data_IF_564821434103
#
_entry.id   IF_564821434103
#
_cell.length_a   1.000
_cell.length_b   1.000
_cell.length_c   1.000
_cell.angle_alpha   90.00
_cell.angle_beta   90.00
_cell.angle_gamma   90.00
#
_symmetry.space_group_name_H-M   'P 1'
#
loop_
_entity.id
_entity.type
_entity.pdbx_description
1 polymer ?
#
# COMPACT_ATOMS: atom_id res chain seq x y z
N UNK A 1 43.87 3.53 36.47
CA UNK A 1 42.12 4.04 36.31
C UNK A 1 41.62 4.92 34.89
N UNK A 2 43.02 5.41 34.43
CA UNK A 2 42.79 5.64 33.20
C UNK A 2 42.06 5.03 31.71
N UNK A 3 42.64 3.96 31.79
CA UNK A 3 42.30 2.55 31.40
C UNK A 3 40.99 2.04 31.43
N UNK A 4 40.29 2.28 32.92
CA UNK A 4 39.28 1.77 32.89
C UNK A 4 38.11 3.10 32.26
N UNK A 5 38.45 4.15 32.41
CA UNK A 5 37.61 5.15 32.15
C UNK A 5 37.81 5.20 30.35
N UNK A 6 38.89 5.39 30.07
CA UNK A 6 38.32 5.27 28.39
C UNK A 6 38.10 3.76 27.60
N UNK A 7 37.61 2.69 28.50
CA UNK A 7 36.63 1.17 28.16
C UNK A 7 35.69 1.69 28.18
N UNK A 8 34.93 2.48 29.44
CA UNK A 8 33.83 3.55 29.73
C UNK A 8 33.28 4.54 28.84
N UNK A 9 34.13 4.90 27.85
CA UNK A 9 34.11 5.80 27.08
C UNK A 9 33.75 5.42 26.07
N UNK A 10 34.47 4.22 25.47
CA UNK A 10 34.79 3.05 24.19
C UNK A 10 33.18 2.67 24.26
N UNK A 11 32.22 2.33 25.51
CA UNK A 11 31.14 1.98 25.58
C UNK A 11 30.05 2.51 25.10
N UNK A 12 30.18 3.62 26.03
CA UNK A 12 29.29 4.91 25.83
C UNK A 12 28.97 5.10 24.19
N UNK A 13 30.10 5.24 23.92
CA UNK A 13 30.51 5.50 22.12
C UNK A 13 29.77 4.70 21.38
N UNK A 14 30.18 3.43 21.56
CA UNK A 14 29.19 2.32 20.86
C UNK A 14 28.05 2.20 20.76
N UNK A 15 27.40 2.24 22.33
CA UNK A 15 26.16 2.33 22.70
C UNK A 15 25.40 3.64 21.94
N UNK A 16 25.90 4.65 22.09
CA UNK A 16 25.96 5.64 20.96
C UNK A 16 25.58 5.21 19.43
N UNK A 17 26.20 4.73 18.93
CA UNK A 17 26.79 4.79 17.58
C UNK A 17 25.50 3.40 17.05
N UNK A 18 25.64 2.50 17.70
CA UNK A 18 24.50 1.10 17.87
C UNK A 18 23.28 1.69 18.05
N UNK A 19 22.45 2.77 19.00
CA UNK A 19 21.07 3.11 19.03
C UNK A 19 20.98 4.14 17.78
N UNK A 20 21.95 5.08 17.21
CA UNK A 20 22.24 5.89 15.68
C UNK A 20 21.46 5.13 14.93
N UNK A 21 22.58 4.11 15.08
CA UNK A 21 22.36 3.16 13.31
C UNK A 21 20.72 2.19 13.63
N UNK A 22 20.29 1.84 14.75
CA UNK A 22 18.89 0.90 14.83
C UNK A 22 18.09 1.95 14.20
N UNK A 23 18.14 3.25 15.13
CA UNK A 23 17.02 4.66 14.70
C UNK A 23 17.11 5.06 12.85
N UNK A 24 18.15 4.90 12.53
CA UNK A 24 18.52 5.07 10.90
C UNK A 24 17.93 4.10 10.19
N UNK A 25 18.15 2.74 10.73
CA UNK A 25 17.65 1.24 10.07
C UNK A 25 15.90 1.51 9.78
N UNK A 26 15.35 1.79 11.06
CA UNK A 26 14.12 1.69 11.57
C UNK A 26 13.32 3.08 10.67
N UNK A 27 13.77 4.21 10.33
CA UNK A 27 13.57 4.94 10.35
C UNK A 27 13.43 4.78 8.23
N UNK A 28 14.67 4.05 7.83
CA UNK A 28 14.54 3.98 6.13
C UNK A 28 13.49 2.84 6.39
N UNK A 29 13.07 1.77 7.00
CA UNK A 29 11.91 0.77 6.94
C UNK A 29 10.73 1.39 6.93
N UNK A 30 10.64 2.50 7.61
CA UNK A 30 9.19 3.16 7.67
C UNK A 30 9.14 4.00 6.40
N UNK A 31 10.62 4.34 6.05
CA UNK A 31 10.02 5.50 4.93
C UNK A 31 9.89 4.37 3.35
N UNK A 32 10.43 3.27 3.37
CA UNK A 32 9.90 2.24 2.52
C UNK A 32 8.80 1.56 2.70
N UNK A 33 8.06 1.63 3.48
CA UNK A 33 7.21 0.98 3.40
C UNK A 33 5.83 2.28 3.36
N UNK A 34 6.33 3.53 3.67
CA UNK A 34 5.56 4.68 3.38
C UNK A 34 5.47 5.20 1.41
N UNK A 35 6.37 4.80 0.95
CA UNK A 35 6.90 4.45 -0.61
C UNK A 35 5.83 3.51 -1.35
N UNK A 36 6.00 2.29 -0.61
CA UNK A 36 5.43 1.21 -1.28
C UNK A 36 3.83 0.48 -1.08
N UNK A 37 3.81 1.98 -0.28
CA UNK A 37 1.80 1.73 0.63
C UNK A 37 1.78 3.06 1.04
N UNK A 38 1.21 4.38 0.26
CA UNK A 38 0.92 5.30 0.05
C UNK A 38 -0.47 5.12 1.85
N UNK A 39 0.09 6.03 2.88
CA UNK A 39 -1.23 6.20 4.31
C UNK A 39 -2.47 6.27 3.45
N UNK A 40 -2.43 7.32 2.60
CA UNK A 40 -3.85 7.99 2.28
C UNK A 40 -4.43 7.01 1.35
N UNK A 41 -3.94 6.71 0.31
CA UNK A 41 -4.42 5.54 -0.74
C UNK A 41 -5.09 4.23 0.13
N UNK A 42 -3.81 3.93 1.12
CA UNK A 42 -4.54 2.74 1.85
C UNK A 42 -5.58 2.84 2.82
N UNK A 43 -5.74 4.50 3.59
CA UNK A 43 -6.79 4.54 4.24
C UNK A 43 -7.91 4.48 3.45
N UNK A 44 -7.95 5.08 2.36
CA UNK A 44 -9.10 5.26 1.10
C UNK A 44 -9.77 4.00 0.49
N UNK A 45 -8.60 3.05 0.26
CA UNK A 45 -9.07 1.49 -0.38
C UNK A 45 -9.71 0.61 0.80
N UNK A 46 -8.93 1.04 2.29
CA UNK A 46 -10.13 0.59 3.69
C UNK A 46 -11.11 0.98 3.50
N UNK A 47 -11.45 2.62 4.02
CA UNK A 47 -13.08 2.77 3.07
C UNK A 47 -13.70 2.47 2.41
N UNK A 48 -13.18 2.11 1.05
CA UNK A 48 -13.90 1.98 0.25
C UNK A 48 -14.43 0.64 0.21
N UNK A 49 -13.46 -0.50 1.02
CA UNK A 49 -14.07 -1.83 0.95
C UNK A 49 -15.12 -2.31 2.36
N UNK A 50 -14.77 -1.24 2.97
CA UNK A 50 -15.90 -1.19 4.06
C UNK A 50 -16.79 -0.78 3.69
N UNK A 51 -16.99 0.36 3.19
CA UNK A 51 -18.03 0.86 2.71
C UNK A 51 -19.46 0.31 1.84
N UNK A 52 -18.52 -0.93 0.74
CA UNK A 52 -19.04 -1.40 0.00
C UNK A 52 -19.30 -2.99 0.55
N UNK A 53 -19.33 -3.12 1.76
CA UNK A 53 -19.24 -4.36 2.27
C UNK A 53 -18.44 -5.83 1.77
N UNK A 54 -17.58 -5.60 1.09
CA UNK A 54 -17.07 -6.18 0.11
C UNK A 54 -15.97 -6.93 1.20
N UNK A 55 -16.27 -8.21 2.14
CA UNK A 55 -15.36 -8.95 3.38
C UNK A 55 -15.89 -10.23 2.47
N UNK A 56 -15.36 -11.46 3.55
CA UNK A 56 -14.76 -13.15 3.03
C UNK A 56 -16.49 -13.19 4.25
N UNK A 57 -16.41 -14.57 4.54
CA UNK A 57 -17.29 -14.95 5.67
C UNK A 57 -16.54 -14.92 6.92
N UNK A 58 -15.37 -14.39 7.15
CA UNK A 58 -15.17 -14.66 8.27
C UNK A 58 -14.68 -13.24 8.45
N UNK A 59 -15.72 -11.73 8.27
CA UNK A 59 -15.70 -10.44 7.96
C UNK A 59 -14.26 -10.12 7.50
N UNK A 60 -13.20 -10.38 6.99
CA UNK A 60 -12.20 -10.16 6.20
C UNK A 60 -12.42 -9.54 5.17
N UNK A 61 -11.37 -7.88 5.25
CA UNK A 61 -11.63 -7.23 3.76
C UNK A 61 -10.41 -7.47 3.24
N UNK A 62 -10.27 -7.42 2.33
CA UNK A 62 -9.98 -7.20 1.34
C UNK A 62 -8.29 -6.20 1.79
N UNK A 63 -7.03 -6.18 1.78
CA UNK A 63 -5.90 -5.22 2.28
C UNK A 63 -5.20 -5.07 1.11
N UNK A 64 -4.74 -3.81 1.02
CA UNK A 64 -3.95 -2.86 0.00
C UNK A 64 -2.22 -3.79 0.60
N UNK A 65 -1.86 -4.01 -0.35
CA UNK A 65 -0.31 -4.38 0.10
C UNK A 65 0.61 -3.52 -0.30
N UNK A 66 0.81 -3.30 -1.93
CA UNK A 66 1.76 -2.46 -2.40
C UNK A 66 1.04 -1.72 -3.34
N UNK A 67 1.52 -0.86 -3.53
CA UNK A 67 1.44 0.17 -4.86
C UNK A 67 2.62 0.35 -6.14
N UNK A 68 2.61 0.35 -7.45
CA UNK A 68 3.75 0.51 -8.19
C UNK A 68 2.93 1.56 -8.90
N UNK A 69 3.98 2.02 -9.63
CA UNK A 69 3.41 2.76 -10.83
C UNK A 69 3.33 2.24 -12.03
N UNK A 70 2.16 2.40 -13.27
CA UNK A 70 2.01 1.76 -14.05
C UNK A 70 2.96 2.26 -15.08
N UNK A 71 3.78 1.74 -15.83
CA UNK A 71 4.56 2.13 -16.96
C UNK A 71 3.61 2.13 -18.16
N UNK A 72 2.89 1.31 -18.55
CA UNK A 72 1.86 1.64 -19.99
C UNK A 72 1.11 3.13 -19.73
N UNK A 73 0.68 3.73 -18.56
CA UNK A 73 -0.21 4.60 -18.58
C UNK A 73 0.16 5.92 -17.40
N UNK A 74 0.32 6.84 -18.01
CA UNK A 74 0.71 8.07 -17.40
C UNK A 74 -0.31 8.42 -16.28
N UNK A 75 0.65 8.49 -14.91
CA UNK A 75 -0.32 8.95 -13.70
C UNK A 75 -1.03 7.42 -13.32
N UNK A 76 -1.21 5.89 -14.21
CA UNK A 76 -1.57 5.51 -13.58
C UNK A 76 -0.76 4.65 -12.16
N UNK A 77 -1.87 3.96 -11.68
CA UNK A 77 -1.30 2.75 -10.67
C UNK A 77 -1.71 1.52 -10.38
N UNK A 78 -0.71 0.55 -10.37
CA UNK A 78 -0.99 -0.87 -10.17
C UNK A 78 -1.01 -1.15 -8.35
N UNK A 79 -2.21 -0.90 -7.83
CA UNK A 79 -2.87 -2.03 -6.74
C UNK A 79 -2.70 -3.21 -6.73
N UNK A 80 -1.90 -3.83 -5.59
CA UNK A 80 -1.84 -5.03 -5.09
C UNK A 80 -1.98 -4.99 -3.71
N UNK A 81 -3.67 -6.30 -3.55
CA UNK A 81 -4.24 -6.44 -3.14
C UNK A 81 -4.25 -7.82 -2.35
N UNK A 82 -4.08 -8.26 -1.48
CA UNK A 82 -4.64 -9.60 -0.73
C UNK A 82 -6.09 -9.39 -0.28
N UNK A 83 -6.68 -10.65 -1.45
CA UNK A 83 -8.05 -11.17 -1.86
C UNK A 83 -8.48 -11.44 -0.38
N UNK A 84 -7.88 -12.15 0.47
CA UNK A 84 -8.39 -12.50 1.80
C UNK A 84 -9.84 -13.66 1.07
N UNK A 85 -9.86 -14.40 0.10
CA UNK A 85 -10.42 -15.84 -0.33
C UNK A 85 -11.66 -15.18 -1.43
N UNK A 86 -11.58 -13.93 -1.81
CA UNK A 86 -12.69 -13.27 -2.48
C UNK A 86 -12.14 -13.57 -3.82
N UNK A 87 -13.31 -13.43 -5.13
CA UNK A 87 -12.64 -13.60 -6.22
C UNK A 87 -12.92 -12.41 -7.52
N UNK A 88 -12.78 -12.60 -8.16
CA UNK A 88 -12.82 -11.48 -9.62
C UNK A 88 -14.17 -10.80 -9.26
N UNK A 89 -14.96 -11.82 -9.49
CA UNK A 89 -16.46 -11.30 -9.59
C UNK A 89 -17.40 -10.76 -8.60
N UNK A 90 -16.74 -10.99 -7.31
CA UNK A 90 -17.14 -10.81 -5.66
C UNK A 90 -16.55 -8.94 -6.01
N UNK A 91 -15.64 -8.55 -6.77
CA UNK A 91 -14.88 -7.04 -6.60
C UNK A 91 -15.75 -6.76 -7.65
N UNK A 92 -16.09 -7.38 -9.23
CA UNK A 92 -17.05 -6.99 -9.97
C UNK A 92 -17.98 -6.06 -9.47
N UNK A 93 -18.65 -7.16 -8.72
CA UNK A 93 -20.20 -7.16 -8.14
C UNK A 93 -20.54 -5.49 -7.18
N UNK A 94 -18.85 -5.05 -6.37
CA UNK A 94 -19.18 -3.91 -5.75
C UNK A 94 -18.12 -3.06 -6.66
N UNK A 95 -18.20 -2.91 -8.21
CA UNK A 95 -17.30 -1.85 -8.94
C UNK A 95 -17.40 -0.83 -8.79
N UNK A 96 -18.62 -0.02 -9.13
CA UNK A 96 -19.43 1.05 -9.35
C UNK A 96 -19.55 1.73 -7.55
N UNK A 97 -19.28 1.40 -6.71
CA UNK A 97 -19.18 1.99 -5.57
C UNK A 97 -17.55 2.14 -5.22
N UNK A 98 -16.71 1.09 -5.72
CA UNK A 98 -15.36 1.07 -4.87
C UNK A 98 -14.49 2.27 -6.03
N UNK A 99 -15.23 2.45 -7.57
CA UNK A 99 -14.62 3.46 -8.51
C UNK A 99 -15.13 4.88 -7.91
N UNK A 100 -16.57 5.26 -7.32
CA UNK A 100 -16.56 6.59 -6.66
C UNK A 100 -16.12 6.92 -5.91
N UNK A 101 -15.77 5.64 -4.91
CA UNK A 101 -15.28 6.19 -3.41
C UNK A 101 -13.71 6.13 -3.74
N UNK A 102 -13.22 5.57 -4.79
CA UNK A 102 -11.70 5.58 -4.80
C UNK A 102 -11.23 6.73 -5.70
N UNK A 103 -12.36 7.52 -6.24
CA UNK A 103 -12.04 8.78 -7.40
C UNK A 103 -11.06 8.28 -8.71
N UNK A 104 -11.65 7.35 -9.26
CA UNK A 104 -11.13 6.66 -10.56
C UNK A 104 -11.46 5.36 -11.02
N UNK A 105 -10.71 5.55 -11.91
CA UNK A 105 -11.36 3.88 -13.07
C UNK A 105 -10.62 3.29 -12.91
N UNK A 106 -10.89 1.56 -12.61
CA UNK A 106 -9.43 0.85 -12.44
C UNK A 106 -10.37 -0.72 -13.32
N UNK A 107 -9.22 -1.35 -13.68
CA UNK A 107 -9.38 -2.73 -14.13
C UNK A 107 -8.53 -3.65 -13.07
N UNK A 108 -9.22 -4.53 -12.92
CA UNK A 108 -9.04 -6.04 -12.33
C UNK A 108 -8.18 -7.24 -13.06
N UNK A 109 -7.53 -7.70 -12.62
CA UNK A 109 -7.22 -9.04 -12.78
C UNK A 109 -6.49 -9.80 -11.78
N UNK A 110 -6.03 -10.85 -11.89
CA UNK A 110 -5.24 -11.92 -10.55
C UNK A 110 -3.89 -11.57 -11.19
N UNK A 111 -3.22 -11.28 -9.81
CA UNK A 111 -2.04 -11.65 -9.82
C UNK A 111 -1.04 -12.97 -10.10
N UNK A 112 -0.13 -13.19 -10.28
CA UNK A 112 0.99 -14.42 -10.27
C UNK A 112 0.27 -15.70 -9.81
N UNK A 113 -0.50 -15.26 -8.26
CA UNK A 113 -0.81 -15.72 -7.16
C UNK A 113 -1.94 -15.31 -7.26
N UNK A 114 -2.86 -16.32 -7.43
CA UNK A 114 -4.65 -15.75 -6.89
C UNK A 114 -4.81 -15.49 -6.01
N UNK A 115 -3.80 -15.77 -4.83
CA UNK A 115 -4.82 -15.05 -3.53
C UNK A 115 -4.92 -13.61 -3.52
N UNK A 116 -3.77 -12.84 -4.47
CA UNK A 116 -3.84 -10.87 -4.91
C UNK A 116 -4.41 -10.91 -6.15
N UNK A 117 -5.35 -9.72 -6.18
CA UNK A 117 -5.83 -9.04 -7.58
C UNK A 117 -4.83 -7.83 -7.93
N UNK A 118 -4.97 -7.49 -8.88
CA UNK A 118 -4.06 -6.29 -9.18
C UNK A 118 -5.22 -5.41 -9.85
N UNK A 119 -5.37 -4.00 -9.16
CA UNK A 119 -6.13 -3.19 -9.63
C UNK A 119 -5.40 -1.91 -10.60
N UNK A 120 -5.97 -1.92 -11.58
CA UNK A 120 -5.00 -0.96 -12.61
C UNK A 120 -5.70 0.64 -12.46
N UNK A 121 -5.16 1.10 -11.69
CA UNK A 121 -6.08 2.61 -11.31
C UNK A 121 -5.44 3.50 -11.47
N UNK A 122 -7.20 4.36 -12.38
CA UNK A 122 -6.18 5.98 -12.77
C UNK A 122 -6.87 6.50 -12.40
N UNK A 123 -6.74 7.47 -11.91
CA UNK A 123 -7.64 8.87 -10.84
C UNK A 123 -8.55 9.53 -11.78
N UNK A 124 -9.37 9.47 -11.40
CA UNK A 124 -10.41 10.55 -12.19
C UNK A 124 -10.38 11.85 -12.98
N UNK A 125 -8.88 12.96 -12.32
CA UNK A 125 -8.53 13.93 -12.42
C UNK A 125 -8.14 13.99 -14.07
N UNK A 126 -7.48 12.38 -14.30
CA UNK A 126 -6.48 12.02 -15.49
C UNK A 126 -7.26 11.25 -16.65
N UNK A 127 -8.55 11.08 -16.42
CA UNK A 127 -9.60 10.71 -17.07
C UNK A 127 -9.89 11.32 -17.96
N UNK A 128 -9.43 11.10 -19.72
CA UNK A 128 -9.99 12.09 -20.49
C UNK A 128 -11.67 12.04 -20.54
N UNK A 129 -12.29 12.74 -20.33
CA UNK A 129 -13.72 12.48 -20.75
C UNK A 129 -13.81 12.83 -22.03
N UNK A 130 -13.95 11.31 -22.63
CA UNK A 130 -14.91 10.59 -23.58
C UNK A 130 -15.95 11.16 -24.12
N UNK A 131 -16.45 11.72 -23.62
CA UNK A 131 -17.81 12.13 -23.59
C UNK A 131 -17.91 13.79 -24.49
N UNK A 132 -16.86 14.49 -24.99
CA UNK A 132 -16.97 15.89 -25.20
C UNK A 132 -16.78 15.39 -26.85
N UNK A 133 -16.01 14.57 -27.91
CA UNK A 133 -15.52 14.31 -28.28
C UNK A 133 -16.85 13.93 -29.41
#
# INVERSE_FOLDING_TARGET
MEQVKNLIFQNDNFTFYAVALALTLTVAICLVQVIRTPPILKRRFDRAVRCCGLHNAQNEYPVLVSVKRDKDKSHGLILKVNNKGLSLPDFNRHYERLRVIMGGIFRMEYGRNINYTLLYFLPQKYVRPALFT
#
